data_IF_171482346949
#
_entry.id   IF_171482346949
#
_cell.length_a   1.000
_cell.length_b   1.000
_cell.length_c   1.000
_cell.angle_alpha   90.00
_cell.angle_beta   90.00
_cell.angle_gamma   90.00
#
_symmetry.space_group_name_H-M   'P 1'
#
loop_
_entity.id
_entity.type
_entity.pdbx_description
1 polymer ?
#
# COMPACT_ATOMS: atom_id res chain seq x y z
N UNK A 1 -8.67 -10.29 4.21
CA UNK A 1 -8.52 -9.31 2.64
C UNK A 1 -7.93 -10.99 2.07
N UNK A 2 -7.75 -10.95 0.80
CA UNK A 2 -7.22 -11.72 -0.06
C UNK A 2 -5.97 -11.86 -0.02
N UNK A 3 -5.43 -12.90 -0.36
CA UNK A 3 -3.44 -12.90 -0.17
C UNK A 3 -3.29 -11.96 -1.64
N UNK A 4 -2.29 -11.89 -0.96
CA UNK A 4 -1.26 -11.26 -2.29
C UNK A 4 -0.90 -12.17 -3.37
N UNK A 5 -0.79 -12.06 -3.93
CA UNK A 5 -0.04 -13.26 -4.85
C UNK A 5 1.10 -12.70 -6.27
N UNK A 6 0.95 -11.36 -6.00
CA UNK A 6 2.09 -10.88 -6.78
C UNK A 6 2.54 -9.65 -6.06
N UNK A 7 3.94 -9.36 -6.13
CA UNK A 7 4.10 -8.07 -5.24
C UNK A 7 5.22 -7.28 -6.62
N UNK A 8 5.25 -6.39 -7.12
CA UNK A 8 6.30 -5.31 -8.24
C UNK A 8 6.38 -3.91 -7.64
N UNK A 9 8.17 -3.74 -7.50
CA UNK A 9 7.96 -2.50 -7.13
C UNK A 9 8.62 -2.52 -8.53
N UNK A 10 8.13 -0.76 -9.46
CA UNK A 10 8.41 -0.70 -10.55
C UNK A 10 10.28 0.30 -10.31
N UNK A 11 10.73 1.09 -11.48
CA UNK A 11 11.70 1.73 -11.74
C UNK A 11 11.48 2.95 -10.73
N UNK A 12 10.31 3.79 -10.91
CA UNK A 12 9.62 4.51 -9.80
C UNK A 12 9.58 4.72 -9.02
N UNK A 13 10.16 4.02 -8.05
CA UNK A 13 9.68 3.10 -6.99
C UNK A 13 8.35 3.21 -6.58
N UNK A 14 7.25 3.20 -7.53
CA UNK A 14 6.07 2.82 -7.32
C UNK A 14 5.97 0.83 -7.20
N UNK A 15 5.13 0.86 -6.45
CA UNK A 15 4.87 -1.11 -6.16
C UNK A 15 2.79 -1.24 -6.57
N UNK A 16 3.23 -2.26 -7.27
CA UNK A 16 1.77 -2.51 -7.51
C UNK A 16 1.87 -3.68 -7.06
N UNK A 17 0.66 -4.35 -6.49
CA UNK A 17 0.15 -5.33 -5.64
C UNK A 17 -1.17 -6.04 -5.90
N UNK A 18 -0.96 -7.41 -6.38
CA UNK A 18 -2.00 -7.80 -6.87
C UNK A 18 -2.08 -8.71 -6.10
N UNK A 19 -3.77 -9.63 -5.96
CA UNK A 19 -4.74 -10.07 -4.76
C UNK A 19 -4.80 -11.53 -5.67
N UNK A 20 -5.15 -12.42 -4.96
CA UNK A 20 -5.84 -13.50 -5.15
C UNK A 20 -7.12 -14.17 -5.56
N UNK A 21 -8.17 -12.55 -5.42
CA UNK A 21 -9.29 -12.85 -6.20
C UNK A 21 -9.15 -11.80 -7.08
N UNK A 22 -8.26 -11.09 -7.55
CA UNK A 22 -8.54 -10.39 -9.08
C UNK A 22 -7.95 -8.47 -8.80
N UNK A 23 -8.18 -8.54 -7.59
CA UNK A 23 -8.22 -7.14 -6.94
C UNK A 23 -6.92 -6.38 -7.15
N UNK A 24 -6.12 -5.47 -7.48
CA UNK A 24 -4.94 -4.79 -7.52
C UNK A 24 -5.16 -3.74 -6.59
N UNK A 25 -3.57 -3.27 -5.68
CA UNK A 25 -3.12 -1.72 -5.45
C UNK A 25 -2.16 -1.67 -5.61
N UNK A 26 -1.71 0.03 -6.28
CA UNK A 26 -0.58 0.55 -6.23
C UNK A 26 -0.73 1.59 -5.56
N UNK A 27 0.72 1.30 -4.90
CA UNK A 27 1.26 2.92 -4.28
C UNK A 27 2.00 3.59 -5.02
N UNK A 28 2.01 4.81 -4.77
CA UNK A 28 2.67 6.11 -5.23
C UNK A 28 4.26 5.45 -4.81
N UNK A 29 5.14 6.21 -5.75
CA UNK A 29 6.61 6.03 -5.75
C UNK A 29 7.28 6.41 -4.26
N UNK A 30 6.51 7.63 -4.02
CA UNK A 30 6.53 7.95 -2.36
C UNK A 30 6.17 7.51 -1.46
N UNK A 31 5.11 6.33 -1.42
CA UNK A 31 4.28 5.82 -0.64
C UNK A 31 2.84 6.67 0.16
N UNK A 32 3.05 7.67 -0.49
CA UNK A 32 2.34 8.67 0.44
C UNK A 32 0.42 8.94 0.08
N UNK A 33 0.13 8.11 -1.31
CA UNK A 33 -1.03 7.48 -1.79
C UNK A 33 -0.95 6.24 -2.27
N UNK A 34 -2.14 5.81 -2.52
CA UNK A 34 -2.74 4.26 -2.62
C UNK A 34 -4.27 4.52 -3.75
N UNK A 35 -4.07 3.82 -4.71
CA UNK A 35 -4.89 3.14 -5.45
C UNK A 35 -4.91 1.88 -5.19
N UNK A 36 -6.99 1.58 -4.65
CA UNK A 36 -6.83 0.28 -4.77
C UNK A 36 -8.27 0.03 -5.61
N UNK A 37 -8.07 -0.66 -6.75
CA UNK A 37 -9.15 -1.50 -7.70
C UNK A 37 -9.66 -2.96 -7.47
N UNK A 38 -11.30 -2.73 -7.03
CA UNK A 38 -11.87 -4.23 -6.67
C UNK A 38 -12.26 -4.69 -7.76
N UNK A 39 -12.20 -6.06 -7.72
CA UNK A 39 -12.31 -6.89 -9.00
C UNK A 39 -13.78 -6.99 -8.56
N UNK A 40 -14.81 -6.78 -9.72
CA UNK A 40 -16.58 -6.76 -9.47
C UNK A 40 -16.58 -8.34 -9.55
N UNK A 41 -17.48 -8.89 -8.16
CA UNK A 41 -17.77 -10.34 -8.58
C UNK A 41 -18.57 -11.08 -9.74
N UNK A 42 -18.76 -11.97 -9.86
CA UNK A 42 -18.69 -12.82 -11.14
C UNK A 42 -19.91 -12.09 -11.78
N UNK A 43 -21.20 -12.07 -10.91
CA UNK A 43 -22.69 -12.29 -10.53
C UNK A 43 -22.86 -10.11 -11.19
N UNK A 44 -21.78 -9.33 -11.12
CA UNK A 44 -21.52 -8.22 -11.63
C UNK A 44 -22.10 -7.76 -12.95
N UNK A 45 -23.17 -6.54 -13.46
CA UNK A 45 -23.26 -6.36 -14.73
C UNK A 45 -22.10 -6.12 -15.63
N UNK A 46 -21.63 -6.20 -16.75
CA UNK A 46 -20.60 -5.69 -17.48
C UNK A 46 -20.65 -4.33 -17.22
N UNK A 47 -21.14 -3.49 -17.23
CA UNK A 47 -21.01 -2.40 -17.10
C UNK A 47 -21.08 -1.51 -16.12
N UNK A 48 -21.03 -2.48 -15.20
CA UNK A 48 -21.24 -1.94 -13.37
C UNK A 48 -19.70 -1.43 -13.26
N UNK A 49 -19.28 -0.07 -13.07
CA UNK A 49 -17.99 0.57 -12.22
C UNK A 49 -17.29 -0.14 -11.70
N UNK A 50 -15.97 -0.64 -11.23
CA UNK A 50 -15.58 -1.22 -10.47
C UNK A 50 -15.36 -0.27 -9.75
N UNK A 51 -15.32 -0.73 -8.20
CA UNK A 51 -14.43 -0.39 -6.73
C UNK A 51 -13.94 0.32 -6.94
N UNK A 52 -13.30 1.85 -7.33
CA UNK A 52 -12.14 2.41 -7.11
C UNK A 52 -12.27 3.07 -6.13
N UNK A 53 -10.67 2.91 -5.43
CA UNK A 53 -10.66 3.97 -4.34
C UNK A 53 -9.16 4.85 -4.55
N UNK A 54 -9.13 5.79 -4.11
CA UNK A 54 -7.70 6.51 -4.23
C UNK A 54 -7.59 7.42 -3.04
N UNK A 55 -6.90 7.23 -2.22
CA UNK A 55 -6.52 8.06 -0.70
C UNK A 55 -5.36 8.15 -0.23
N UNK A 56 -4.91 8.94 0.50
CA UNK A 56 -3.62 9.39 0.83
C UNK A 56 -3.37 8.27 2.21
N UNK A 57 -2.26 7.26 2.17
CA UNK A 57 -2.05 5.83 2.83
C UNK A 57 -1.96 6.79 4.42
N UNK A 58 -1.79 8.17 5.03
CA UNK A 58 -1.59 8.34 6.40
C UNK A 58 -3.61 8.41 6.46
N UNK A 59 -4.55 8.62 5.61
CA UNK A 59 -6.14 8.68 5.95
C UNK A 59 -6.06 7.42 5.81
N UNK A 60 -5.70 5.67 5.58
CA UNK A 60 -6.37 4.68 5.20
C UNK A 60 -6.81 4.45 6.77
N UNK A 61 -8.37 3.89 6.07
CA UNK A 61 -9.20 3.46 7.22
C UNK A 61 -9.30 2.02 7.52
N UNK A 62 -9.72 1.26 8.36
CA UNK A 62 -9.47 -0.19 8.83
C UNK A 62 -9.78 -0.99 7.85
N UNK A 63 -10.16 -0.78 6.89
CA UNK A 63 -10.60 -1.78 5.79
C UNK A 63 -9.50 -2.15 4.73
N UNK A 64 -8.78 -0.92 4.68
CA UNK A 64 -7.23 -1.07 3.84
C UNK A 64 -6.17 -1.11 4.37
N UNK A 65 -6.61 -1.10 5.60
CA UNK A 65 -5.05 -0.96 6.19
C UNK A 65 -3.58 -1.98 6.33
N UNK A 66 -4.25 -3.38 6.36
CA UNK A 66 -3.50 -4.28 6.41
C UNK A 66 -2.79 -4.69 4.86
N UNK A 67 -3.50 -4.20 3.90
CA UNK A 67 -2.94 -4.26 2.51
C UNK A 67 -1.93 -3.04 2.21
N UNK A 68 -2.20 -2.31 2.91
CA UNK A 68 -1.47 -0.88 2.86
C UNK A 68 0.05 -0.93 3.65
N UNK A 69 0.04 -1.70 5.03
CA UNK A 69 1.20 -2.14 5.66
C UNK A 69 1.80 -3.01 5.01
N UNK A 70 1.14 -4.31 4.60
CA UNK A 70 2.21 -5.35 3.54
C UNK A 70 3.06 -4.01 2.44
N UNK A 71 2.11 -3.49 1.48
CA UNK A 71 2.62 -3.33 0.38
C UNK A 71 3.90 -1.69 0.46
N UNK A 72 3.61 -1.68 2.11
CA UNK A 72 4.50 -0.07 2.00
C UNK A 72 5.92 -0.94 2.87
N UNK A 73 5.87 -2.27 3.79
CA UNK A 73 6.60 -3.40 4.13
C UNK A 73 7.70 -3.40 2.95
N UNK A 74 6.75 -3.89 2.16
CA UNK A 74 7.60 -4.86 0.54
C UNK A 74 8.13 -3.95 0.30
N UNK A 75 7.66 -2.21 -0.01
CA UNK A 75 8.63 -0.92 -0.56
C UNK A 75 9.74 -0.51 0.09
N UNK A 76 9.49 -0.68 1.61
CA UNK A 76 10.64 0.13 2.26
C UNK A 76 11.81 -0.91 2.30
N UNK A 77 11.18 -2.02 1.83
CA UNK A 77 12.56 -3.37 1.96
C UNK A 77 13.41 -3.38 0.78
N UNK A 78 12.70 -2.88 -0.26
CA UNK A 78 13.33 -3.01 -1.95
C UNK A 78 13.93 -1.07 -2.55
N UNK A 79 13.05 -0.80 -2.16
CA UNK A 79 13.43 0.97 -2.69
C UNK A 79 14.36 1.70 -2.10
N UNK A 80 14.92 2.65 -2.85
CA UNK A 80 16.38 3.32 -2.14
C UNK A 80 15.90 4.08 -1.15
N UNK A 81 14.28 4.91 -0.86
CA UNK A 81 14.52 5.68 -0.29
C UNK A 81 12.84 5.28 0.78
N UNK A 82 13.19 4.59 1.77
CA UNK A 82 11.94 3.65 2.49
C UNK A 82 10.85 5.25 2.68
N UNK A 83 9.67 4.51 2.69
CA UNK A 83 8.56 5.60 3.12
C UNK A 83 8.14 5.18 4.51
N UNK A 84 8.01 6.65 5.28
CA UNK A 84 8.15 6.12 6.67
C UNK A 84 7.28 7.40 7.30
N UNK A 85 5.72 7.08 7.45
CA UNK A 85 5.00 8.37 8.05
C UNK A 85 4.67 7.52 9.47
N UNK A 86 4.88 8.36 10.73
CA UNK A 86 4.98 7.87 11.66
C UNK A 86 3.35 7.87 12.25
N UNK A 87 2.57 7.53 11.14
CA UNK A 87 1.38 7.14 11.54
C UNK A 87 1.14 5.70 11.98
N UNK A 88 1.60 4.74 10.70
CA UNK A 88 1.96 3.65 10.47
C UNK A 88 2.91 3.49 10.81
N UNK A 89 4.00 3.41 11.41
CA UNK A 89 5.17 2.73 12.31
C UNK A 89 4.47 1.83 13.33
N UNK A 90 4.96 0.95 13.68
CA UNK A 90 4.72 -0.06 14.71
C UNK A 90 5.15 0.96 15.94
N UNK A 91 4.48 0.70 17.12
CA UNK A 91 5.06 1.91 18.43
C UNK A 91 6.84 0.95 18.33
N UNK A 92 6.36 -0.19 18.79
CA UNK A 92 7.67 -0.80 19.00
C UNK A 92 8.74 -0.92 17.95
N UNK A 93 8.48 -0.70 16.53
CA UNK A 93 9.61 0.03 15.41
C UNK A 93 9.83 1.73 15.52
N UNK A 94 9.69 2.59 16.09
CA UNK A 94 9.69 4.08 16.28
C UNK A 94 11.09 4.04 16.99
N UNK A 95 12.77 4.12 15.99
CA UNK A 95 13.53 4.84 15.92
C UNK A 95 13.53 5.68 16.90
N UNK A 96 14.36 5.71 18.46
CA UNK A 96 14.46 6.69 18.64
C UNK A 96 15.68 7.58 18.02
N UNK A 97 15.99 8.78 17.40
CA UNK A 97 16.72 8.94 16.42
C UNK A 97 17.34 9.79 17.90
N UNK A 98 18.06 9.62 18.64
CA UNK A 98 19.29 9.96 19.47
C UNK A 98 19.64 10.98 18.67
N UNK A 99 19.43 12.45 18.25
CA UNK A 99 20.22 13.74 18.43
C UNK A 99 21.62 13.77 18.51
N UNK A 100 22.62 13.30 17.88
CA UNK A 100 24.06 13.96 18.14
C UNK A 100 24.17 15.27 17.17
N UNK A 101 23.33 16.34 18.54
CA UNK A 101 24.23 17.54 18.23
C UNK A 101 25.64 17.35 18.64
N UNK A 102 26.35 17.74 17.84
CA UNK A 102 27.74 18.33 17.93
C UNK A 102 28.24 19.72 18.32
#
# INVERSE_FOLDING_TARGET
MAAASLMVLYEDESVEVRYSDGSWLQLSPCGSEFLFDKTPPISAHPLQPSERIRQRTRFVISSYKELIVQALEFRNRFASRPYLPAELIPADKRAVRKDQRS
#
